data_IF_375101391508
#
_entry.id   IF_375101391508
#
_cell.length_a   1.000
_cell.length_b   1.000
_cell.length_c   1.000
_cell.angle_alpha   90.00
_cell.angle_beta   90.00
_cell.angle_gamma   90.00
#
_symmetry.space_group_name_H-M   'P 1'
#
loop_
_entity.id
_entity.type
_entity.pdbx_description
1 polymer ?
#
# COMPACT_ATOMS: atom_id res chain seq x y z
N UNK A 1 14.01 -1.69 2.77
CA UNK A 1 12.15 -1.60 3.08
C UNK A 1 11.77 -0.60 3.08
N UNK A 2 10.61 -0.18 2.09
CA UNK A 2 10.42 1.11 2.32
C UNK A 2 9.42 1.54 2.98
N UNK A 3 8.99 2.24 2.89
CA UNK A 3 7.90 3.16 4.05
C UNK A 3 7.87 4.52 2.92
N UNK A 4 5.95 4.70 3.52
CA UNK A 4 4.98 5.29 2.84
C UNK A 4 3.92 6.07 3.70
N UNK A 5 4.22 7.46 3.55
CA UNK A 5 3.13 8.02 4.26
C UNK A 5 2.17 8.18 3.44
N UNK A 6 0.71 7.92 3.55
CA UNK A 6 -0.63 8.19 2.67
C UNK A 6 -1.23 8.70 3.65
N UNK A 7 -1.48 9.06 4.66
CA UNK A 7 -1.84 9.75 5.93
C UNK A 7 -2.74 11.64 4.96
N UNK A 8 -1.74 12.29 4.38
CA UNK A 8 -2.02 13.36 4.03
C UNK A 8 -2.87 13.43 2.97
N UNK A 9 -2.65 12.50 1.59
CA UNK A 9 -4.18 12.38 0.98
C UNK A 9 -5.11 11.61 1.03
N UNK A 10 -6.08 12.07 0.33
CA UNK A 10 -7.38 11.79 0.34
C UNK A 10 -7.79 10.82 -0.83
N UNK A 11 -8.18 9.77 -0.85
CA UNK A 11 -9.16 9.43 -2.22
C UNK A 11 -9.43 10.93 -3.42
N UNK A 12 -8.75 10.70 -4.56
CA UNK A 12 -7.82 9.66 -5.36
C UNK A 12 -7.12 9.37 -5.12
N UNK A 13 -6.38 10.75 -4.90
CA UNK A 13 -4.54 10.93 -4.76
C UNK A 13 -3.86 9.93 -3.58
N UNK A 14 -4.32 9.64 -2.94
CA UNK A 14 -3.97 8.46 -1.72
C UNK A 14 -3.93 6.83 -2.40
N UNK A 15 -4.62 6.59 -3.62
CA UNK A 15 -4.52 5.61 -4.42
C UNK A 15 -3.39 5.33 -5.53
N UNK A 16 -3.38 6.74 -6.00
CA UNK A 16 -2.91 6.98 -7.08
C UNK A 16 -1.23 6.68 -6.27
N UNK A 17 -0.84 7.77 -5.32
CA UNK A 17 0.29 7.69 -4.26
C UNK A 17 0.62 6.05 -3.89
N UNK A 18 -0.34 5.21 -3.48
CA UNK A 18 0.25 4.07 -3.29
C UNK A 18 0.55 3.12 -4.36
N UNK A 19 -0.06 3.28 -5.95
CA UNK A 19 0.47 2.64 -7.08
C UNK A 19 1.88 3.20 -6.88
N UNK A 20 1.84 4.07 -6.93
CA UNK A 20 3.62 4.93 -7.51
C UNK A 20 4.53 4.40 -6.38
N UNK A 21 4.20 4.45 -5.16
CA UNK A 21 4.98 3.52 -4.24
C UNK A 21 5.38 1.94 -4.22
N UNK A 22 3.97 1.62 -4.56
CA UNK A 22 4.49 0.30 -5.18
C UNK A 22 5.00 -0.28 -6.23
N UNK A 23 4.99 0.30 -7.23
CA UNK A 23 5.94 0.38 -8.72
C UNK A 23 7.54 0.54 -8.24
N UNK A 24 7.30 1.34 -7.15
CA UNK A 24 9.08 1.63 -6.67
C UNK A 24 9.48 0.69 -6.01
N UNK A 25 8.95 0.25 -4.91
CA UNK A 25 9.24 -1.18 -4.35
C UNK A 25 8.76 -2.31 -5.27
N UNK A 26 8.21 -2.46 -5.89
CA UNK A 26 8.53 -3.82 -6.97
C UNK A 26 10.15 -3.24 -7.80
N UNK A 27 10.56 -2.54 -8.30
CA UNK A 27 11.43 -2.14 -9.06
C UNK A 27 12.68 -2.42 -8.39
N UNK A 28 12.63 -2.02 -6.76
CA UNK A 28 13.61 -2.37 -6.17
C UNK A 28 13.83 -3.44 -5.15
N UNK A 29 12.57 -4.74 -5.98
CA UNK A 29 12.45 -5.80 -4.69
C UNK A 29 12.39 -5.94 -3.57
N UNK A 30 12.14 -4.74 -3.16
CA UNK A 30 12.00 -4.63 -1.42
C UNK A 30 10.06 -4.58 -1.32
N UNK A 31 10.41 -5.17 0.07
CA UNK A 31 8.75 -4.87 0.61
C UNK A 31 8.49 -3.35 1.45
N UNK A 32 7.68 -2.61 1.07
CA UNK A 32 6.83 -1.31 1.58
C UNK A 32 5.80 -1.58 2.53
N UNK A 33 5.82 -0.57 3.42
CA UNK A 33 4.90 -0.13 4.94
C UNK A 33 4.47 0.85 3.90
N UNK A 34 3.16 1.27 3.74
CA UNK A 34 2.19 2.07 3.42
C UNK A 34 1.09 2.49 5.27
N UNK A 35 1.50 4.14 5.81
CA UNK A 35 0.93 4.09 7.03
C UNK A 35 -0.38 5.43 6.75
N UNK A 36 -1.94 4.70 6.34
CA UNK A 36 -3.25 5.76 6.62
C UNK A 36 -3.58 6.56 7.69
N UNK A 37 -4.75 7.42 7.12
CA UNK A 37 -5.71 7.46 8.39
C UNK A 37 -6.48 6.58 8.68
N UNK A 38 -6.76 6.07 9.60
CA UNK A 38 -7.75 5.29 10.37
C UNK A 38 -9.48 5.26 10.01
N UNK A 39 -9.82 6.70 9.78
CA UNK A 39 -10.69 7.40 9.11
C UNK A 39 -11.09 6.68 7.67
N UNK A 40 -10.28 6.68 7.10
CA UNK A 40 -9.94 6.45 5.38
C UNK A 40 -10.05 4.93 4.90
N UNK A 41 -11.03 4.74 3.62
CA UNK A 41 -11.75 3.68 3.30
C UNK A 41 -10.43 3.45 2.43
N UNK A 42 -9.54 1.65 2.55
CA UNK A 42 -8.49 1.36 2.01
C UNK A 42 -9.05 0.02 1.00
N UNK A 43 -10.37 -0.11 0.67
CA UNK A 43 -11.04 -1.47 0.73
C UNK A 43 -10.53 -1.07 -1.41
N UNK A 44 -10.40 -0.29 -2.00
CA UNK A 44 -9.98 -0.22 -3.04
C UNK A 44 -8.12 -0.37 -3.49
N UNK A 45 -7.41 -0.36 -2.82
CA UNK A 45 -6.34 -0.88 -2.65
C UNK A 45 -6.01 -2.45 -2.08
N UNK A 46 -6.84 -2.93 -1.26
CA UNK A 46 -7.21 -4.48 -0.99
C UNK A 46 -7.69 -4.97 -2.41
N UNK A 47 -8.98 -4.65 -2.65
CA UNK A 47 -9.40 -4.91 -4.35
C UNK A 47 -7.73 -4.79 -4.91
N UNK A 48 -7.11 -3.90 -5.04
CA UNK A 48 -6.11 -3.77 -6.29
C UNK A 48 -4.92 -5.03 -5.66
N UNK A 49 -4.65 -5.52 -4.31
CA UNK A 49 -3.88 -5.74 -4.49
C UNK A 49 -4.09 -7.69 -4.06
N UNK A 50 -5.43 -7.82 -3.81
CA UNK A 50 -5.84 -8.99 -4.46
C UNK A 50 -6.27 -9.83 -5.66
N UNK A 51 -6.47 -8.91 -6.40
CA UNK A 51 -6.27 -8.95 -7.90
C UNK A 51 -5.40 -8.99 -8.46
N UNK A 52 -3.89 -8.33 -7.47
CA UNK A 52 -2.78 -8.52 -8.83
C UNK A 52 -1.83 -10.20 -7.60
N UNK A 53 -2.47 -10.70 -6.92
CA UNK A 53 -2.00 -11.70 -5.98
C UNK A 53 -0.84 -11.16 -4.97
N UNK A 54 -1.01 -9.90 -4.84
CA UNK A 54 -0.04 -9.30 -4.07
C UNK A 54 0.01 -10.61 -2.81
N UNK A 55 1.31 -10.48 -2.13
CA UNK A 55 1.34 -10.72 -0.42
C UNK A 55 1.29 -9.62 0.48
N UNK A 56 0.14 -9.65 1.35
CA UNK A 56 0.23 -8.15 2.02
C UNK A 56 -0.48 -8.62 3.99
N UNK A 57 0.01 -7.61 4.51
CA UNK A 57 -0.69 -7.56 5.91
C UNK A 57 -0.81 -6.35 6.26
N UNK A 58 -2.52 -6.65 7.04
CA UNK A 58 -3.24 -5.25 7.18
C UNK A 58 -3.04 -5.19 8.50
N UNK A 59 -2.56 -3.57 9.23
CA UNK A 59 -3.08 -3.48 10.50
C UNK A 59 -4.14 -2.34 11.13
N UNK A 60 -5.38 -2.69 10.65
CA UNK A 60 -6.66 -1.87 10.62
C UNK A 60 -6.35 -0.84 11.89
N UNK A 61 -5.83 -0.95 13.00
CA UNK A 61 -5.92 -0.40 14.27
C UNK A 61 -4.60 0.52 13.94
N UNK A 62 -3.47 -0.05 13.75
CA UNK A 62 -2.59 0.90 13.23
C UNK A 62 -2.62 2.25 11.91
N UNK A 63 -3.47 2.12 11.43
CA UNK A 63 -3.44 2.56 9.67
C UNK A 63 -2.01 1.98 9.45
N UNK A 64 -2.22 0.68 9.04
CA UNK A 64 -0.68 -0.02 8.75
C UNK A 64 -0.51 -1.16 7.33
N UNK A 65 -0.16 -0.98 6.07
CA UNK A 65 -0.26 -1.90 5.28
C UNK A 65 1.34 -2.09 5.12
N UNK A 66 1.54 -3.45 4.90
CA UNK A 66 2.76 -3.96 4.56
C UNK A 66 2.40 -4.72 3.39
N UNK A 67 3.37 -5.05 2.56
CA UNK A 67 3.24 -5.09 1.00
C UNK A 67 4.65 -5.84 0.81
N UNK A 68 4.48 -7.23 0.16
CA UNK A 68 5.57 -7.81 -0.23
C UNK A 68 5.90 -7.46 -1.39
N UNK A 69 6.56 -7.63 -2.41
CA UNK A 69 7.13 -7.48 -3.57
C UNK A 69 7.42 -8.46 -4.55
N UNK A 70 5.95 -8.59 -5.85
CA UNK A 70 5.89 -9.61 -6.40
C UNK A 70 7.32 -9.65 -7.05
N UNK A 71 8.14 -11.66 -6.82
CA UNK A 71 8.89 -11.85 -7.29
C UNK A 71 8.31 -12.34 -8.53
N UNK A 72 8.74 -11.72 -9.75
CA UNK A 72 8.55 -11.83 -11.18
C UNK A 72 9.67 -13.04 -11.51
#
# INVERSE_FOLDING_TARGET
MLEQNLSAYKCPQQFIQFKLGLRKAVSLQQSITFSFNNAENINDIERFLQKHAYCYTLNKRQGMLLVEPLRV
#
